data_IF_902016336592
#
_entry.id   IF_902016336592
#
_cell.length_a   1.000
_cell.length_b   1.000
_cell.length_c   1.000
_cell.angle_alpha   90.00
_cell.angle_beta   90.00
_cell.angle_gamma   90.00
#
_symmetry.space_group_name_H-M   'P 1'
#
loop_
_entity.id
_entity.type
_entity.pdbx_description
1 polymer ?
#
# COMPACT_ATOMS: atom_id res chain seq x y z
N UNK A 1 -10.82 -28.20 3.93
CA UNK A 1 -10.77 -27.25 4.10
C UNK A 1 -10.06 -27.38 2.49
N UNK A 2 -9.97 -27.24 1.35
CA UNK A 2 -9.93 -27.47 0.07
C UNK A 2 -9.36 -25.83 -0.69
N UNK A 3 -7.91 -25.88 -0.98
CA UNK A 3 -6.89 -24.48 -1.26
C UNK A 3 -7.31 -25.20 -2.81
N UNK A 4 -8.44 -24.54 -3.46
CA UNK A 4 -8.59 -24.91 -4.77
C UNK A 4 -7.56 -24.04 -5.44
N UNK A 5 -6.74 -24.29 -6.13
CA UNK A 5 -5.84 -23.40 -7.08
C UNK A 5 -6.58 -22.94 -8.22
N UNK A 6 -6.77 -21.44 -7.86
CA UNK A 6 -7.62 -20.69 -8.58
C UNK A 6 -6.80 -20.54 -9.65
N UNK A 7 -7.28 -20.38 -10.47
CA UNK A 7 -6.79 -20.11 -12.09
C UNK A 7 -7.21 -18.18 -12.39
N UNK A 8 -6.21 -18.41 -11.72
CA UNK A 8 -6.18 -16.42 -11.41
C UNK A 8 -5.66 -16.36 -13.23
N UNK A 9 -6.86 -15.69 -14.30
CA UNK A 9 -6.47 -15.51 -15.98
C UNK A 9 -5.69 -14.17 -15.41
N UNK A 10 -5.22 -13.83 -14.90
CA UNK A 10 -5.29 -12.34 -14.76
C UNK A 10 -3.93 -11.96 -13.93
N UNK A 11 -2.95 -11.23 -14.30
CA UNK A 11 -1.59 -10.72 -13.53
C UNK A 11 -1.52 -10.03 -12.86
N UNK A 12 -0.94 -9.75 -11.74
CA UNK A 12 -0.43 -8.77 -10.81
C UNK A 12 0.57 -8.40 -11.39
N UNK A 13 0.47 -6.61 -11.57
CA UNK A 13 1.68 -5.92 -11.93
C UNK A 13 1.54 -4.43 -11.34
N UNK A 14 2.65 -4.69 -11.67
CA UNK A 14 3.54 -3.38 -10.85
C UNK A 14 4.55 -2.72 -12.15
N UNK A 15 3.83 -1.80 -12.16
CA UNK A 15 4.33 -0.92 -13.45
C UNK A 15 4.69 0.65 -13.51
N UNK A 16 5.91 1.31 -13.90
CA UNK A 16 6.38 2.74 -14.20
C UNK A 16 4.90 3.46 -15.20
N UNK A 17 4.38 4.51 -14.74
CA UNK A 17 2.97 5.32 -15.07
C UNK A 17 3.50 7.13 -15.02
N UNK A 18 3.41 7.44 -16.16
CA UNK A 18 3.81 9.25 -15.93
C UNK A 18 2.74 9.65 -15.58
N UNK A 19 2.59 10.94 -14.59
CA UNK A 19 1.50 11.84 -14.58
C UNK A 19 0.47 11.43 -13.72
N UNK A 20 0.68 10.39 -12.95
CA UNK A 20 -0.68 9.97 -11.67
C UNK A 20 -0.99 11.09 -11.01
N UNK A 21 -1.00 12.33 -11.46
CA UNK A 21 -1.40 13.82 -10.74
C UNK A 21 -1.38 13.60 -9.38
N UNK A 22 -1.59 14.99 -9.10
CA UNK A 22 -1.68 15.59 -7.38
C UNK A 22 -0.45 15.35 -6.82
N UNK A 23 0.85 15.09 -7.28
CA UNK A 23 2.13 15.15 -6.50
C UNK A 23 2.45 13.51 -5.54
N UNK A 24 1.38 12.39 -5.98
CA UNK A 24 1.44 11.16 -5.92
C UNK A 24 2.81 10.45 -6.65
N UNK A 25 2.66 9.55 -5.32
CA UNK A 25 4.13 8.69 -5.89
C UNK A 25 3.84 7.35 -6.03
N UNK A 26 2.58 6.44 -5.69
CA UNK A 26 2.09 5.50 -6.59
C UNK A 26 0.96 5.59 -6.27
N UNK A 27 0.01 4.48 -7.04
CA UNK A 27 -1.48 3.87 -6.98
C UNK A 27 -1.53 2.94 -7.48
N UNK A 28 -2.70 2.15 -5.93
CA UNK A 28 -3.30 0.71 -6.42
C UNK A 28 -4.77 0.71 -6.94
N UNK A 29 -4.44 0.19 -8.25
CA UNK A 29 -6.24 -0.48 -8.63
C UNK A 29 -6.15 -2.06 -8.32
N UNK A 30 -7.18 -2.11 -7.66
CA UNK A 30 -7.39 -3.61 -7.84
C UNK A 30 -8.42 -3.88 -8.62
N UNK A 31 -8.82 -5.34 -9.12
CA UNK A 31 -9.28 -5.27 -10.22
C UNK A 31 -10.24 -6.90 -9.75
N UNK A 32 -11.61 -6.38 -9.27
CA UNK A 32 -12.40 -7.17 -8.91
C UNK A 32 -13.37 -7.52 -9.92
N UNK A 33 -13.67 -8.73 -10.38
CA UNK A 33 -14.98 -8.99 -11.49
C UNK A 33 -16.11 -9.57 -10.98
N UNK A 34 -15.99 -9.94 -9.74
CA UNK A 34 -17.04 -10.78 -8.75
C UNK A 34 -17.00 -9.98 -7.01
N UNK A 35 -16.55 -9.02 -6.85
CA UNK A 35 -16.26 -8.40 -5.34
C UNK A 35 -15.21 -9.13 -4.73
N UNK A 36 -14.73 -10.12 -5.29
CA UNK A 36 -13.29 -11.18 -5.03
C UNK A 36 -12.17 -10.06 -5.65
N UNK A 37 -11.38 -10.23 -4.78
CA UNK A 37 -9.64 -9.59 -5.33
C UNK A 37 -9.23 -10.81 -5.92
N UNK A 38 -8.73 -10.38 -7.64
CA UNK A 38 -8.47 -11.65 -7.89
C UNK A 38 -7.05 -10.91 -8.62
N UNK A 39 -6.43 -9.61 -9.12
CA UNK A 39 -5.88 -9.24 -9.33
C UNK A 39 -5.33 -7.83 -8.75
N UNK A 40 -4.26 -7.33 -8.81
CA UNK A 40 -3.94 -5.78 -8.34
C UNK A 40 -2.85 -5.34 -9.51
N UNK A 41 -3.00 -4.58 -9.73
CA UNK A 41 -2.19 -3.24 -10.63
C UNK A 41 -1.80 -2.09 -9.56
N UNK A 42 -0.22 -2.23 -9.79
CA UNK A 42 0.32 -0.73 -8.91
C UNK A 42 1.10 0.09 -10.39
N UNK A 43 0.89 1.12 -10.00
CA UNK A 43 1.07 2.18 -10.62
C UNK A 43 2.58 3.05 -9.98
N UNK A 44 3.61 2.81 -10.41
CA UNK A 44 4.62 3.75 -9.61
C UNK A 44 4.85 5.17 -10.33
N UNK A 45 4.98 6.16 -9.82
CA UNK A 45 5.14 7.43 -11.09
C UNK A 45 6.94 7.67 -11.23
N UNK A 46 6.87 7.34 -12.66
CA UNK A 46 7.91 6.96 -13.13
C UNK A 46 9.20 8.36 -13.29
N UNK A 47 8.48 9.38 -12.87
CA UNK A 47 9.25 10.72 -12.24
C UNK A 47 10.20 10.80 -11.43
N UNK A 48 9.90 9.85 -10.48
CA UNK A 48 10.49 9.35 -9.36
C UNK A 48 11.48 8.96 -9.50
N UNK A 49 12.34 9.10 -8.56
CA UNK A 49 13.76 8.40 -8.18
C UNK A 49 13.43 7.12 -7.40
N UNK A 50 13.77 5.91 -7.66
CA UNK A 50 13.46 4.64 -7.11
C UNK A 50 14.69 3.74 -6.76
N UNK A 51 14.66 3.01 -6.11
CA UNK A 51 15.37 2.11 -5.45
C UNK A 51 15.29 1.16 -4.89
N UNK A 52 16.25 0.13 -4.89
CA UNK A 52 15.74 -1.08 -3.90
C UNK A 52 16.59 -0.93 -2.49
N UNK A 53 15.83 -0.93 -1.31
CA UNK A 53 16.33 -0.52 -0.21
C UNK A 53 16.33 1.12 0.35
N UNK A 54 16.71 1.27 0.98
CA UNK A 54 17.13 3.09 1.87
C UNK A 54 18.44 3.73 0.71
N UNK A 55 17.85 4.40 0.11
CA UNK A 55 18.43 5.28 -0.30
C UNK A 55 18.43 7.11 -0.70
N UNK A 56 19.63 7.70 -0.86
CA UNK A 56 19.59 9.04 -0.68
C UNK A 56 18.56 9.78 -1.43
N UNK A 57 17.81 10.37 -1.36
CA UNK A 57 16.93 10.90 -2.34
C UNK A 57 15.84 9.65 -3.39
N UNK A 58 15.83 8.72 -3.35
CA UNK A 58 15.16 7.63 -4.08
C UNK A 58 13.97 7.26 -2.61
N UNK A 59 12.88 6.80 -3.22
CA UNK A 59 11.63 5.78 -2.62
C UNK A 59 12.26 4.40 -2.97
N UNK A 60 12.03 3.69 -1.56
CA UNK A 60 12.26 2.25 -1.77
C UNK A 60 10.95 1.72 -2.45
N UNK A 61 11.45 1.12 -3.47
CA UNK A 61 9.69 0.45 -4.45
C UNK A 61 9.21 -1.09 -3.49
N UNK A 62 10.03 -1.33 -2.40
CA UNK A 62 9.34 -2.65 -1.49
C UNK A 62 8.56 -2.19 -0.81
N UNK A 63 9.19 -0.79 0.27
CA UNK A 63 7.98 -0.24 0.99
C UNK A 63 6.70 0.37 -0.14
N UNK A 64 7.15 1.48 -0.92
CA UNK A 64 5.87 1.35 -1.58
C UNK A 64 4.64 0.38 -2.04
N UNK A 65 5.23 -0.66 -2.83
CA UNK A 65 4.30 -1.52 -2.85
C UNK A 65 4.04 -2.08 -2.21
N UNK A 66 4.43 -2.54 -0.74
CA UNK A 66 3.81 -2.85 0.28
C UNK A 66 2.59 -2.20 1.05
N UNK A 67 2.63 -0.63 0.72
CA UNK A 67 1.77 0.34 1.03
C UNK A 67 0.54 0.10 0.30
N UNK A 68 1.31 -0.38 -1.06
CA UNK A 68 -0.16 -0.38 -2.34
C UNK A 68 -1.25 -1.69 -2.00
N UNK A 69 -0.21 -2.58 -1.80
CA UNK A 69 -0.71 -3.98 -1.15
C UNK A 69 -1.86 -4.15 -0.45
N UNK A 70 -1.64 -3.28 0.77
CA UNK A 70 -2.73 -2.94 1.56
C UNK A 70 -3.65 -2.17 1.51
N UNK A 71 -3.87 -1.03 0.90
CA UNK A 71 -5.00 -0.69 -0.10
C UNK A 71 -5.86 -1.99 -0.78
N UNK A 72 -5.03 -2.83 -1.50
CA UNK A 72 -5.71 -3.57 -2.28
C UNK A 72 -6.50 -4.91 -1.42
N UNK A 73 -6.36 -4.87 -0.50
CA UNK A 73 -6.72 -6.48 0.55
C UNK A 73 -7.14 -5.21 1.90
N UNK A 74 -7.56 -3.99 1.39
CA UNK A 74 -9.06 -3.08 2.34
C UNK A 74 -8.29 -2.45 3.04
N UNK A 75 -7.02 -2.41 3.48
CA UNK A 75 -6.54 -1.78 4.33
C UNK A 75 -6.37 0.38 4.04
N UNK A 76 -7.56 1.03 5.07
CA UNK A 76 -7.02 2.20 4.82
C UNK A 76 -5.75 2.91 5.06
N UNK A 77 -5.61 4.47 4.96
CA UNK A 77 -4.44 4.82 5.55
C UNK A 77 -4.09 4.95 6.82
N UNK A 78 -3.29 4.85 7.97
CA UNK A 78 -3.41 5.01 9.23
C UNK A 78 -3.85 5.97 9.79
N UNK A 79 -5.50 6.36 10.97
CA UNK A 79 -5.56 7.48 11.19
C UNK A 79 -5.66 7.17 12.32
N UNK A 80 -5.28 8.31 13.50
CA UNK A 80 -5.57 8.42 14.42
C UNK A 80 -7.00 9.18 14.91
N UNK A 81 -8.02 8.92 14.72
CA UNK A 81 -9.19 9.48 15.02
C UNK A 81 -9.14 10.93 16.22
N UNK A 82 -8.35 11.13 17.25
CA UNK A 82 -8.43 11.45 18.22
C UNK A 82 -7.18 12.61 17.98
N UNK A 83 -6.63 13.00 16.52
CA UNK A 83 -6.23 14.12 16.11
C UNK A 83 -6.19 14.82 15.33
N UNK A 84 -7.60 14.85 14.89
CA UNK A 84 -8.21 15.36 13.97
C UNK A 84 -8.25 15.87 12.12
N UNK A 85 -8.10 16.32 11.39
CA UNK A 85 -8.61 16.41 10.04
C UNK A 85 -7.19 16.11 9.25
N UNK A 86 -6.25 16.41 9.72
CA UNK A 86 -4.78 16.29 8.70
C UNK A 86 -4.64 15.15 8.54
N UNK A 87 -3.30 14.82 7.86
CA UNK A 87 -2.38 13.85 7.47
C UNK A 87 -2.05 12.84 8.78
N UNK A 88 -2.78 12.14 9.22
CA UNK A 88 -2.23 11.09 10.42
C UNK A 88 -1.40 11.73 11.16
N UNK A 89 -1.48 12.63 12.20
CA UNK A 89 0.05 13.14 12.64
C UNK A 89 0.28 12.63 13.63
N UNK A 90 0.43 11.53 13.92
CA UNK A 90 0.50 10.79 15.35
C UNK A 90 1.63 9.98 14.91
N UNK A 91 2.86 9.92 15.76
CA UNK A 91 4.30 9.62 15.75
C UNK A 91 4.29 8.03 15.63
N UNK A 92 2.83 7.40 16.35
CA UNK A 92 2.68 5.94 15.95
C UNK A 92 2.57 5.61 14.21
N UNK A 93 1.57 6.75 13.79
CA UNK A 93 1.34 6.66 12.34
C UNK A 93 2.47 6.58 11.51
N UNK A 94 3.55 7.20 11.89
CA UNK A 94 4.81 7.79 10.84
C UNK A 94 5.48 6.36 10.65
N UNK A 95 5.17 5.00 11.59
CA UNK A 95 5.95 3.77 11.81
C UNK A 95 5.18 3.06 11.13
N UNK A 96 3.64 3.26 10.48
CA UNK A 96 2.93 2.50 10.16
C UNK A 96 3.53 1.72 8.47
N UNK A 97 2.81 0.91 7.72
CA UNK A 97 3.61 0.77 6.25
C UNK A 97 2.10 1.41 5.54
N UNK A 98 0.80 1.77 6.05
CA UNK A 98 -0.10 2.60 5.79
C UNK A 98 0.19 4.34 5.98
N UNK A 99 1.36 4.87 6.36
CA UNK A 99 1.14 6.00 6.39
C UNK A 99 1.06 6.96 5.02
N UNK A 100 0.26 7.65 5.11
CA UNK A 100 0.24 8.08 3.23
C UNK A 100 1.04 9.38 2.80
N UNK A 101 1.76 9.41 3.66
CA UNK A 101 3.03 10.17 3.19
C UNK A 101 4.30 9.43 2.80
N UNK A 102 4.62 9.46 1.65
CA UNK A 102 5.65 8.79 1.08
C UNK A 102 7.41 9.21 1.46
N UNK A 103 8.27 8.51 1.96
CA UNK A 103 9.60 9.25 2.01
C UNK A 103 10.49 8.64 1.21
N UNK A 104 11.80 8.93 0.99
CA UNK A 104 12.55 9.25 0.73
C UNK A 104 13.82 8.40 1.21
N UNK A 105 14.86 7.16 1.30
CA UNK A 105 15.92 7.28 1.96
C UNK A 105 15.07 6.37 3.31
N UNK A 106 14.33 5.92 3.09
CA UNK A 106 13.66 5.02 4.40
C UNK A 106 13.17 4.18 3.33
N UNK A 107 12.93 3.12 4.18
CA UNK A 107 12.67 1.76 4.00
C UNK A 107 11.18 0.86 5.50
N UNK A 108 10.88 0.48 4.94
CA UNK A 108 9.61 -0.35 5.64
C UNK A 108 8.41 -1.50 5.13
N UNK A 109 9.28 -2.18 5.50
CA UNK A 109 8.61 -4.04 4.54
C UNK A 109 7.73 -4.46 5.63
N UNK A 110 8.09 -4.37 7.08
CA UNK A 110 7.65 -5.09 7.81
C UNK A 110 5.77 -4.52 8.36
N UNK A 111 4.92 -5.19 8.77
CA UNK A 111 3.58 -4.72 8.89
C UNK A 111 3.76 -4.50 10.61
N UNK A 112 3.57 -3.19 11.16
CA UNK A 112 2.92 -3.43 12.37
C UNK A 112 1.94 -3.75 13.00
N UNK A 113 2.15 -3.79 14.06
CA UNK A 113 0.77 -4.46 15.21
C UNK A 113 -0.65 -3.28 14.58
N UNK A 114 -0.51 -2.60 14.16
CA UNK A 114 -1.30 -1.48 13.77
C UNK A 114 -1.93 -1.89 12.22
N UNK A 115 -0.65 -1.93 11.61
CA UNK A 115 -1.55 -2.86 9.87
C UNK A 115 -2.15 -4.16 10.06
N UNK A 116 -1.65 -4.66 11.28
CA UNK A 116 -2.36 -6.22 11.59
C UNK A 116 -3.37 -5.84 11.55
N UNK A 117 -3.96 -5.46 13.03
CA UNK A 117 -5.14 -5.02 13.45
C UNK A 117 -5.95 -4.60 13.02
N UNK A 118 -5.42 -3.23 12.14
CA UNK A 118 -6.43 -2.71 10.85
C UNK A 118 -7.15 -4.30 9.86
N UNK A 119 -6.32 -4.85 9.24
CA UNK A 119 -6.69 -5.65 8.49
C UNK A 119 -7.56 -6.55 9.09
N UNK A 120 -7.24 -7.19 10.18
CA UNK A 120 -8.01 -7.92 10.94
C UNK A 120 -10.10 -7.65 11.82
N UNK A 121 -9.53 -6.67 11.45
CA UNK A 121 -10.45 -6.05 12.02
C UNK A 121 -12.02 -6.30 10.39
N UNK A 122 -11.48 -5.54 9.71
CA UNK A 122 -12.19 -6.46 8.47
C UNK A 122 -12.09 -7.25 8.36
N UNK A 123 -11.80 -8.66 8.45
CA UNK A 123 -12.01 -10.14 8.33
C UNK A 123 -12.45 -10.57 9.35
N UNK A 124 -12.15 -10.49 11.00
CA UNK A 124 -12.63 -11.52 12.04
C UNK A 124 -13.74 -11.48 12.33
N UNK A 125 -14.71 -10.80 11.72
CA UNK A 125 -16.42 -10.55 11.75
C UNK A 125 -17.20 -11.72 10.62
N UNK A 126 -16.32 -12.25 9.99
CA UNK A 126 -16.91 -13.65 9.06
C UNK A 126 -16.62 -15.11 9.51
#
# INVERSE_FOLDING_TARGET
MYVVQDSVTVDNVVKFESGLGFGRVAYCLPNPEKGELQAVTIKLESGKKWSVGKAKDCYDIQTIVQHELGHAIGIAHCHEASEGSGPCWSATCLKNVMYPIARTNYQNITLTDYDISSYRLIYQEW
#
